data_IF_215063836505
#
_entry.id   IF_215063836505
#
_cell.length_a   1.000
_cell.length_b   1.000
_cell.length_c   1.000
_cell.angle_alpha   90.00
_cell.angle_beta   90.00
_cell.angle_gamma   90.00
#
_symmetry.space_group_name_H-M   'P 1'
#
loop_
_entity.id
_entity.type
_entity.pdbx_description
1 polymer ?
#
# COMPACT_ATOMS: atom_id res chain seq x y z
N UNK A 1 -5.35 22.39 -5.43
CA UNK A 1 -5.42 21.65 -5.61
C UNK A 1 -5.95 21.60 -7.56
N UNK A 2 -5.42 21.26 -7.99
CA UNK A 2 -6.29 20.98 -9.37
C UNK A 2 -7.36 20.95 -10.09
N UNK A 3 -8.37 21.34 -10.23
CA UNK A 3 -9.85 20.98 -10.49
C UNK A 3 -10.13 20.13 -11.13
N UNK A 4 -9.33 19.85 -12.30
CA UNK A 4 -8.84 19.02 -13.36
C UNK A 4 -8.17 17.73 -12.71
N UNK A 5 -7.51 17.62 -11.41
CA UNK A 5 -7.30 16.20 -11.17
C UNK A 5 -8.32 15.37 -10.25
N UNK A 6 -9.05 16.44 -9.82
CA UNK A 6 -10.18 16.37 -8.72
C UNK A 6 -11.39 15.68 -10.09
N UNK A 7 -11.74 16.06 -11.19
CA UNK A 7 -12.89 15.73 -12.32
C UNK A 7 -12.69 14.87 -12.62
N UNK A 8 -10.95 14.68 -13.10
CA UNK A 8 -10.40 12.67 -13.53
C UNK A 8 -10.43 11.88 -12.07
N UNK A 9 -10.44 12.08 -10.82
CA UNK A 9 -11.10 11.15 -10.21
C UNK A 9 -12.20 10.79 -9.86
N UNK A 10 -13.18 11.70 -9.82
CA UNK A 10 -14.54 11.79 -10.04
C UNK A 10 -15.05 10.51 -10.73
N UNK A 11 -14.43 11.03 -12.18
CA UNK A 11 -14.97 9.88 -13.34
C UNK A 11 -14.38 8.76 -13.24
N UNK A 12 -13.10 8.46 -12.91
CA UNK A 12 -12.76 7.17 -12.57
C UNK A 12 -13.46 6.35 -11.47
N UNK A 13 -13.68 7.12 -10.17
CA UNK A 13 -14.49 6.53 -9.22
C UNK A 13 -15.84 6.14 -9.66
N UNK A 14 -16.51 6.34 -10.71
CA UNK A 14 -17.85 5.93 -11.43
C UNK A 14 -17.78 4.87 -12.63
N UNK A 15 -16.56 4.72 -13.20
CA UNK A 15 -16.23 3.42 -13.94
C UNK A 15 -15.58 2.46 -12.80
N UNK A 16 -14.75 2.87 -12.67
CA UNK A 16 -14.07 1.76 -11.82
C UNK A 16 -15.45 0.74 -10.44
N UNK A 17 -15.03 -0.39 -10.47
CA UNK A 17 -15.63 -1.47 -9.39
C UNK A 17 -15.37 -1.47 -8.10
N UNK A 18 -16.12 -2.09 -6.99
CA UNK A 18 -15.49 -2.26 -5.76
C UNK A 18 -14.43 -3.13 -6.11
N UNK A 19 -13.37 -2.60 -4.97
CA UNK A 19 -11.58 -3.27 -5.27
C UNK A 19 -11.00 -3.68 -6.20
N UNK A 20 -11.51 -2.73 -7.85
CA UNK A 20 -10.64 -2.47 -8.78
C UNK A 20 -9.58 -1.45 -8.33
N UNK A 21 -8.11 -2.07 -9.11
CA UNK A 21 -7.08 -1.25 -8.69
C UNK A 21 -6.75 -0.31 -10.34
N UNK A 22 -6.13 0.34 -10.21
CA UNK A 22 -5.49 1.21 -11.15
C UNK A 22 -3.80 1.91 -10.77
N UNK A 23 -3.19 0.69 -11.26
CA UNK A 23 -1.84 1.43 -11.12
C UNK A 23 -1.31 2.84 -11.61
N UNK A 24 -0.77 3.76 -10.03
CA UNK A 24 -0.19 5.03 -10.65
C UNK A 24 1.43 5.19 -10.61
N UNK A 25 2.31 4.21 -9.85
CA UNK A 25 3.71 4.59 -9.71
C UNK A 25 3.72 3.02 -9.10
N UNK A 26 5.18 2.48 -10.28
CA UNK A 26 6.05 1.41 -9.95
C UNK A 26 7.17 1.85 -9.46
N UNK A 27 8.12 1.54 -8.79
CA UNK A 27 9.13 1.80 -8.17
C UNK A 27 10.14 0.22 -7.64
N UNK A 28 11.43 0.15 -8.61
CA UNK A 28 11.63 -1.64 -8.37
C UNK A 28 10.44 -2.44 -8.24
N UNK A 29 10.28 -3.27 -6.94
CA UNK A 29 9.08 -4.35 -6.80
C UNK A 29 7.99 -3.97 -5.77
N UNK A 30 8.26 -2.39 -5.80
CA UNK A 30 6.85 -1.88 -5.03
C UNK A 30 5.53 -1.25 -5.68
N UNK A 31 4.64 -0.91 -5.99
CA UNK A 31 3.85 -0.64 -6.79
C UNK A 31 2.80 -0.03 -5.79
N UNK A 32 2.46 1.39 -6.18
CA UNK A 32 1.46 2.09 -5.43
C UNK A 32 0.40 2.16 -6.80
N UNK A 33 -1.35 1.56 -6.03
CA UNK A 33 -2.36 2.13 -6.93
C UNK A 33 -3.08 2.65 -6.55
N UNK A 34 -4.07 3.15 -7.42
CA UNK A 34 -5.17 3.60 -6.85
C UNK A 34 -6.55 2.70 -6.89
N UNK A 35 -7.19 2.16 -5.52
CA UNK A 35 -8.19 1.50 -5.24
C UNK A 35 -9.57 2.40 -4.96
N UNK A 36 -10.85 1.67 -5.55
CA UNK A 36 -11.82 1.75 -4.89
C UNK A 36 -12.35 0.97 -3.77
N UNK A 37 -12.41 1.08 -2.62
CA UNK A 37 -13.13 0.82 -1.49
C UNK A 37 -14.47 0.75 -1.63
N UNK A 38 -14.98 -0.71 -1.59
CA UNK A 38 -16.93 -0.47 -1.15
C UNK A 38 -17.20 -0.36 -0.04
N UNK A 39 -18.55 0.22 -0.15
CA UNK A 39 -19.24 0.85 0.76
C UNK A 39 -19.15 -0.51 2.07
N UNK A 40 -18.84 0.20 3.52
CA UNK A 40 -18.79 -0.44 4.45
C UNK A 40 -20.23 -0.28 5.25
N UNK A 41 -20.93 -1.80 5.83
CA UNK A 41 -21.89 -1.22 6.72
C UNK A 41 -21.04 -2.26 8.05
N UNK A 42 -20.96 -1.02 9.11
CA UNK A 42 -21.27 -1.47 10.31
C UNK A 42 -22.61 -1.83 11.38
N UNK A 43 -22.59 -1.76 12.35
CA UNK A 43 -23.85 -2.04 13.43
C UNK A 43 -24.28 -1.00 13.32
N UNK A 44 -23.53 0.09 13.27
CA UNK A 44 -23.96 1.70 13.62
C UNK A 44 -23.50 2.45 12.41
N UNK A 45 -22.86 2.47 12.14
CA UNK A 45 -22.30 3.23 10.61
C UNK A 45 -22.41 2.63 9.35
N UNK A 46 -22.38 3.88 8.47
CA UNK A 46 -22.04 3.50 6.95
C UNK A 46 -21.15 4.22 6.56
N UNK A 47 -20.17 3.60 5.77
CA UNK A 47 -18.95 4.17 5.53
C UNK A 47 -19.36 4.28 3.95
N UNK A 48 -19.20 5.04 3.41
CA UNK A 48 -19.76 5.61 1.71
C UNK A 48 -18.64 4.50 0.95
N UNK A 49 -18.70 3.89 -0.19
CA UNK A 49 -17.24 3.84 -1.01
C UNK A 49 -16.76 5.19 -1.37
N UNK A 50 -15.14 4.71 -1.56
CA UNK A 50 -14.67 5.83 -1.45
C UNK A 50 -12.97 5.28 -2.10
N UNK A 51 -11.97 6.28 -2.90
CA UNK A 51 -10.49 5.73 -3.32
C UNK A 51 -9.65 6.20 -2.28
N UNK A 52 -8.90 5.28 -2.53
CA UNK A 52 -7.61 5.48 -1.03
C UNK A 52 -6.32 4.77 -2.50
N UNK A 53 -5.23 4.69 -1.66
CA UNK A 53 -4.02 4.16 -2.59
C UNK A 53 -3.77 3.05 -1.56
N UNK A 54 -3.25 2.25 -2.49
CA UNK A 54 -2.48 0.63 -2.00
C UNK A 54 -1.12 0.98 -2.47
N UNK A 55 -0.44 0.14 -1.18
CA UNK A 55 0.79 0.20 -1.20
C UNK A 55 1.64 -1.18 -0.69
N UNK A 56 2.17 -2.17 -1.94
CA UNK A 56 1.85 -3.63 -2.06
C UNK A 56 3.14 -3.63 -3.13
N UNK A 57 3.86 -5.08 -2.84
CA UNK A 57 5.12 -5.75 -3.45
C UNK A 57 4.15 -6.01 -4.48
N UNK A 58 4.76 -6.39 -6.49
CA UNK A 58 4.70 -6.88 -7.19
C UNK A 58 3.89 -7.81 -6.99
N UNK A 59 4.30 -8.82 -5.76
CA UNK A 59 4.04 -10.45 -5.97
C UNK A 59 2.99 -10.45 -4.93
N UNK A 60 2.94 -9.39 -3.70
CA UNK A 60 2.19 -9.43 -2.77
C UNK A 60 0.47 -9.41 -3.13
N UNK A 61 -0.17 -10.07 -2.71
CA UNK A 61 -1.54 -10.16 -3.19
C UNK A 61 -2.42 -8.85 -2.25
N UNK A 62 -1.66 -8.80 -0.77
CA UNK A 62 -2.12 -7.93 0.02
C UNK A 62 -1.45 -6.74 0.17
N UNK A 63 -1.48 -5.62 0.81
CA UNK A 63 -0.86 -4.29 0.80
C UNK A 63 -1.25 -2.97 2.04
N UNK A 64 -0.71 -2.58 1.72
CA UNK A 64 -0.87 -1.08 2.64
C UNK A 64 -2.35 -0.69 2.33
N UNK A 65 -3.00 -0.06 3.00
CA UNK A 65 -3.94 0.94 2.22
C UNK A 65 -3.91 2.45 2.98
N UNK A 66 -3.83 3.44 2.14
CA UNK A 66 -3.66 4.65 2.35
C UNK A 66 -4.91 5.56 2.06
N UNK A 67 -5.65 6.18 3.06
CA UNK A 67 -6.72 7.10 2.78
C UNK A 67 -6.68 8.40 2.84
N UNK A 68 -5.43 8.86 3.69
CA UNK A 68 -5.08 10.30 4.14
C UNK A 68 -3.65 10.52 3.46
N UNK A 69 -3.54 11.80 3.57
CA UNK A 69 -1.96 12.58 2.83
C UNK A 69 -1.50 12.28 4.52
N UNK A 70 -1.72 12.76 5.23
CA UNK A 70 -0.96 12.13 7.07
C UNK A 70 -0.15 10.86 6.84
N UNK A 71 -1.40 10.08 6.39
CA UNK A 71 -0.88 8.54 6.59
C UNK A 71 0.33 8.20 5.62
N UNK A 72 0.59 9.11 4.34
CA UNK A 72 1.50 8.88 4.06
C UNK A 72 2.78 9.28 4.49
N UNK A 73 3.18 10.69 4.88
CA UNK A 73 3.92 10.88 5.65
C UNK A 73 4.34 10.07 6.59
N UNK A 74 3.17 9.64 7.92
CA UNK A 74 3.68 8.57 8.88
C UNK A 74 4.50 7.77 8.41
N UNK A 75 3.88 7.19 7.10
CA UNK A 75 4.19 5.70 6.40
C UNK A 75 6.08 6.02 5.95
N UNK A 76 6.55 7.49 5.55
CA UNK A 76 7.46 8.06 4.82
C UNK A 76 8.45 8.18 5.94
N UNK A 77 7.66 8.94 7.19
CA UNK A 77 8.86 8.75 8.23
C UNK A 77 9.20 7.51 9.26
N UNK A 78 8.23 6.71 9.10
CA UNK A 78 8.66 5.47 10.18
C UNK A 78 9.78 4.91 9.51
N UNK A 79 9.51 4.44 8.08
CA UNK A 79 10.55 3.98 7.00
C UNK A 79 11.89 4.35 6.83
N UNK A 80 11.80 6.02 7.13
CA UNK A 80 12.77 6.75 7.01
C UNK A 80 14.02 6.63 8.40
N UNK A 81 13.44 6.21 9.30
CA UNK A 81 14.17 5.71 10.90
C UNK A 81 15.48 4.85 10.42
N UNK A 82 16.53 5.01 10.93
CA UNK A 82 17.65 4.39 10.77
C UNK A 82 17.35 2.76 11.49
N UNK A 83 17.03 2.72 12.77
CA UNK A 83 16.57 1.72 13.35
C UNK A 83 15.61 0.55 12.51
N UNK A 84 14.69 0.90 11.68
CA UNK A 84 14.42 0.13 11.02
C UNK A 84 15.15 -0.59 9.97
N UNK A 85 15.64 0.41 8.99
CA UNK A 85 16.58 -0.10 8.36
C UNK A 85 17.98 -0.67 8.58
N UNK A 86 18.27 -0.88 9.87
CA UNK A 86 19.22 -1.49 10.61
C UNK A 86 18.55 -3.40 10.95
N UNK A 87 17.38 -2.80 10.96
CA UNK A 87 16.60 -4.37 11.74
C UNK A 87 16.73 -5.26 10.45
N UNK A 88 15.66 -4.40 8.95
CA UNK A 88 16.02 -5.24 7.96
C UNK A 88 17.22 -5.70 7.80
N UNK A 89 18.55 -5.38 7.84
CA UNK A 89 19.60 -5.56 7.06
C UNK A 89 19.73 -6.67 8.37
N UNK A 90 19.44 -7.03 9.47
CA UNK A 90 19.64 -7.66 10.52
C UNK A 90 19.11 -9.13 10.17
N UNK A 91 17.85 -8.62 9.70
CA UNK A 91 16.75 -10.01 9.16
C UNK A 91 17.13 -10.43 8.01
N UNK A 92 17.89 -10.22 6.98
CA UNK A 92 18.31 -10.09 5.90
C UNK A 92 19.52 -11.30 6.37
N UNK A 93 20.52 -11.22 7.16
CA UNK A 93 21.34 -11.73 7.81
C UNK A 93 21.20 -12.80 8.57
N UNK A 94 20.17 -13.28 9.30
CA UNK A 94 19.28 -13.77 10.31
C UNK A 94 18.71 -15.11 8.78
N UNK A 95 18.40 -14.62 7.85
CA UNK A 95 17.47 -15.68 7.05
C UNK A 95 18.58 -16.16 6.20
N UNK A 96 19.84 -15.09 6.43
CA UNK A 96 20.49 -16.21 5.01
C UNK A 96 21.22 -17.30 5.72
N UNK A 97 21.40 -17.00 7.35
CA UNK A 97 22.18 -18.11 7.91
C UNK A 97 21.62 -19.16 8.08
N UNK A 98 20.04 -18.95 8.40
CA UNK A 98 19.41 -20.04 8.87
C UNK A 98 19.18 -21.12 7.25
N UNK A 99 19.15 -20.47 6.24
CA UNK A 99 19.23 -21.16 4.89
C UNK A 99 20.41 -21.83 4.70
N UNK A 100 21.73 -21.43 5.12
CA UNK A 100 22.90 -22.40 4.69
C UNK A 100 22.79 -23.54 5.94
N UNK A 101 22.46 -23.34 7.10
CA UNK A 101 22.43 -24.33 7.66
C UNK A 101 21.23 -25.88 7.54
N UNK A 102 20.21 -25.34 6.99
CA UNK A 102 19.51 -26.24 6.10
C UNK A 102 20.07 -27.32 4.98
N UNK A 103 21.00 -26.71 4.14
CA UNK A 103 21.61 -27.73 3.22
C UNK A 103 22.82 -28.42 3.21
N UNK A 104 23.23 -28.10 4.68
CA UNK A 104 24.41 -28.69 5.88
C UNK A 104 24.32 -30.19 6.14
N UNK A 105 22.43 -30.88 6.00
CA UNK A 105 22.19 -32.18 5.87
C UNK A 105 22.55 -33.38 4.88
#
# INVERSE_FOLDING_TARGET
MSEELTSKLENLFNEMKDWERRPVVKSGRIIIELVKLPEKHSRSTIKPASLALMIRREDAFRGIIIGSAEEIDDLRTAISIEKIRDLAKAIKEFNRKRAIKEFEI
#
